data_IF_130876182437
#
_entry.id   IF_130876182437
#
_cell.length_a   1.000
_cell.length_b   1.000
_cell.length_c   1.000
_cell.angle_alpha   90.00
_cell.angle_beta   90.00
_cell.angle_gamma   90.00
#
_symmetry.space_group_name_H-M   'P 1'
#
loop_
_entity.id
_entity.type
_entity.pdbx_description
1 polymer ?
#
# COMPACT_ATOMS: atom_id res chain seq x y z
N UNK A 1 10.31 41.62 -34.66
CA UNK A 1 10.26 40.70 -34.93
C UNK A 1 11.13 40.01 -33.45
N UNK A 2 12.59 40.54 -33.24
CA UNK A 2 13.40 39.40 -31.68
C UNK A 2 12.20 39.73 -31.08
N UNK A 3 11.22 40.24 -30.36
CA UNK A 3 11.04 40.73 -29.14
C UNK A 3 9.60 39.41 -29.52
N UNK A 4 8.94 39.23 -30.85
CA UNK A 4 7.77 37.96 -30.75
C UNK A 4 8.40 36.55 -30.47
N UNK A 5 10.20 36.26 -31.18
CA UNK A 5 11.03 35.24 -31.25
C UNK A 5 11.37 35.14 -29.86
N UNK A 6 11.79 36.11 -29.07
CA UNK A 6 12.29 35.96 -27.17
C UNK A 6 10.78 35.18 -26.42
N UNK A 7 9.58 36.19 -27.04
CA UNK A 7 8.45 35.26 -26.24
C UNK A 7 8.02 34.28 -26.45
N UNK A 8 8.00 33.71 -27.81
CA UNK A 8 7.84 32.38 -28.34
C UNK A 8 8.74 31.46 -27.72
N UNK A 9 10.28 31.34 -27.68
CA UNK A 9 10.98 30.49 -26.94
C UNK A 9 10.66 30.60 -25.62
N UNK A 10 10.76 31.47 -25.16
CA UNK A 10 10.12 31.39 -23.65
C UNK A 10 8.85 30.75 -22.53
N UNK A 11 7.60 31.05 -23.99
CA UNK A 11 6.70 30.22 -23.65
C UNK A 11 7.23 28.58 -23.74
N UNK A 12 7.92 27.96 -24.91
CA UNK A 12 7.99 26.87 -25.10
C UNK A 12 9.27 26.29 -24.17
N UNK A 13 10.20 26.73 -23.67
CA UNK A 13 10.57 26.41 -22.46
C UNK A 13 9.89 25.78 -21.03
N UNK A 14 8.91 26.95 -21.30
CA UNK A 14 7.80 27.06 -19.89
C UNK A 14 7.20 26.00 -20.06
N UNK A 15 6.35 25.75 -21.01
CA UNK A 15 5.46 24.17 -21.80
C UNK A 15 6.44 22.92 -21.41
N UNK A 16 7.57 23.08 -21.61
CA UNK A 16 8.83 21.83 -21.29
C UNK A 16 8.87 21.43 -20.25
N UNK A 17 9.06 22.20 -19.46
CA UNK A 17 9.47 21.93 -17.80
C UNK A 17 7.94 21.18 -17.22
N UNK A 18 6.75 21.79 -17.32
CA UNK A 18 5.93 21.20 -17.10
C UNK A 18 5.73 19.33 -17.09
N UNK A 19 6.62 18.92 -17.86
CA UNK A 19 6.63 17.18 -17.88
C UNK A 19 7.39 16.72 -16.13
N UNK A 20 8.09 17.68 -15.95
CA UNK A 20 8.68 16.98 -15.14
C UNK A 20 7.58 17.74 -13.12
N UNK A 21 6.48 18.19 -13.69
CA UNK A 21 5.45 18.51 -12.54
C UNK A 21 4.24 17.19 -12.23
N UNK A 22 5.00 16.13 -12.11
CA UNK A 22 3.85 14.80 -12.05
C UNK A 22 3.13 15.00 -10.31
N UNK A 23 2.26 14.91 -10.54
CA UNK A 23 1.40 14.92 -8.99
C UNK A 23 2.24 14.05 -7.96
N UNK A 24 2.45 14.66 -6.84
CA UNK A 24 3.18 13.84 -5.62
C UNK A 24 2.38 12.52 -5.58
N UNK A 25 3.09 11.33 -5.90
CA UNK A 25 2.87 10.43 -6.10
C UNK A 25 2.33 9.69 -4.28
N UNK A 26 1.80 10.34 -3.77
CA UNK A 26 1.28 9.90 -2.23
C UNK A 26 0.13 9.30 -2.54
N UNK A 27 -0.35 8.24 -1.04
CA UNK A 27 -1.40 7.58 -0.94
C UNK A 27 -2.26 8.59 -0.43
N UNK A 28 -3.29 9.09 -1.45
CA UNK A 28 -4.34 10.24 -0.81
C UNK A 28 -5.03 9.47 0.32
N UNK A 29 -6.04 10.62 0.83
CA UNK A 29 -7.31 9.82 2.07
C UNK A 29 -8.19 8.98 1.21
N UNK A 30 -8.29 9.10 -0.13
CA UNK A 30 -9.28 8.08 -0.85
C UNK A 30 -8.87 7.37 -1.00
N UNK A 31 -7.64 6.74 -1.32
CA UNK A 31 -6.69 5.48 -1.27
C UNK A 31 -6.32 4.64 -0.11
N UNK A 32 -6.99 5.03 0.97
CA UNK A 32 -7.16 4.26 2.65
C UNK A 32 -8.70 3.61 1.93
N UNK A 33 -8.16 2.66 1.04
CA UNK A 33 -9.62 1.55 0.78
C UNK A 33 -9.71 1.34 2.43
N UNK A 34 -11.11 1.33 3.25
CA UNK A 34 -11.05 0.89 4.12
C UNK A 34 -11.31 -0.86 4.29
N UNK A 35 -9.98 -1.37 4.03
CA UNK A 35 -10.35 -2.68 3.66
C UNK A 35 -10.94 -3.59 5.00
N UNK A 36 -11.56 -4.57 3.88
CA UNK A 36 -12.28 -5.42 4.83
C UNK A 36 -11.45 -6.24 6.64
N UNK A 37 -12.10 -6.12 7.93
CA UNK A 37 -11.16 -6.36 8.94
C UNK A 37 -10.35 -7.41 8.54
N UNK A 38 -9.12 -8.22 9.05
CA UNK A 38 -8.12 -8.63 8.45
C UNK A 38 -8.73 -10.42 8.79
N UNK A 39 -9.11 -10.65 9.99
CA UNK A 39 -9.97 -11.43 10.33
C UNK A 39 -11.17 -12.37 9.48
N UNK A 40 -12.09 -10.97 8.77
CA UNK A 40 -13.18 -11.43 7.89
C UNK A 40 -12.77 -12.01 6.77
N UNK A 41 -11.11 -12.18 6.36
CA UNK A 41 -10.71 -12.51 4.77
C UNK A 41 -11.23 -14.01 5.27
N UNK A 42 -11.04 -14.82 3.54
CA UNK A 42 -10.81 -16.03 3.54
C UNK A 42 -12.16 -16.70 3.51
N UNK A 43 -13.59 -15.70 3.29
CA UNK A 43 -14.67 -16.27 3.42
C UNK A 43 -15.00 -17.61 2.36
N UNK A 44 -15.38 -18.43 2.63
CA UNK A 44 -15.49 -19.69 1.55
C UNK A 44 -14.10 -20.23 1.13
N UNK A 45 -12.82 -20.10 1.44
CA UNK A 45 -11.77 -20.84 1.24
C UNK A 45 -11.59 -21.67 1.70
N UNK A 46 -11.03 -23.01 0.93
CA UNK A 46 -10.91 -24.37 1.64
C UNK A 46 -9.30 -24.48 2.23
N UNK A 47 -8.48 -23.60 1.70
CA UNK A 47 -6.62 -23.43 2.35
C UNK A 47 -7.20 -22.40 2.90
N UNK A 48 -7.63 -22.28 4.41
CA UNK A 48 -7.34 -21.33 5.21
C UNK A 48 -6.54 -22.49 6.49
N UNK A 49 -5.38 -21.33 7.22
CA UNK A 49 -4.54 -22.38 8.26
C UNK A 49 -5.61 -22.65 9.36
N UNK A 50 -4.69 -24.03 9.31
CA UNK A 50 -5.93 -25.58 10.72
C UNK A 50 -6.12 -24.25 11.75
N UNK A 51 -7.21 -24.30 12.59
CA UNK A 51 -7.60 -23.72 14.11
C UNK A 51 -7.89 -22.53 13.57
N UNK A 52 -7.86 -22.03 12.23
CA UNK A 52 -8.55 -20.56 12.41
C UNK A 52 -9.72 -20.65 11.61
N UNK A 53 -11.07 -19.77 11.86
CA UNK A 53 -12.35 -19.93 11.61
C UNK A 53 -12.17 -18.09 11.14
N UNK A 54 -13.11 -18.11 9.50
CA UNK A 54 -13.26 -16.87 9.16
C UNK A 54 -14.52 -16.12 9.74
N UNK A 55 -14.17 -14.97 9.95
CA UNK A 55 -15.09 -13.70 11.13
C UNK A 55 -14.04 -14.57 12.54
N UNK A 56 -14.13 -15.40 13.09
CA UNK A 56 -13.21 -15.50 14.27
C UNK A 56 -11.86 -13.94 14.83
N UNK A 57 -12.42 -13.28 15.12
CA UNK A 57 -11.31 -12.38 15.97
C UNK A 57 -9.94 -13.30 16.93
N UNK A 58 -10.81 -13.42 17.89
CA UNK A 58 -9.49 -14.37 18.26
C UNK A 58 -8.39 -15.33 17.85
N UNK A 59 -9.21 -16.25 17.39
CA UNK A 59 -8.41 -17.49 16.28
C UNK A 59 -7.24 -16.72 15.80
N UNK A 60 -8.22 -15.67 14.68
CA UNK A 60 -7.53 -14.80 13.72
C UNK A 60 -5.65 -13.98 14.88
N UNK A 61 -6.02 -13.57 15.95
CA UNK A 61 -5.83 -12.91 16.65
C UNK A 61 -4.39 -13.98 17.25
N UNK A 62 -4.51 -15.22 17.81
CA UNK A 62 -4.28 -16.30 17.53
C UNK A 62 -2.85 -16.77 16.96
N UNK A 63 -3.60 -17.32 15.68
CA UNK A 63 -2.46 -17.59 14.37
C UNK A 63 -1.60 -16.58 14.60
N UNK A 64 -1.67 -15.36 13.94
CA UNK A 64 -0.72 -14.28 14.09
C UNK A 64 0.29 -14.40 15.19
N UNK A 65 -0.09 -14.46 16.28
CA UNK A 65 0.63 -14.51 17.59
C UNK A 65 1.30 -15.52 17.43
N UNK A 66 0.73 -17.09 17.39
CA UNK A 66 1.99 -18.36 17.46
C UNK A 66 2.65 -17.86 16.11
N UNK A 67 2.38 -17.54 15.02
CA UNK A 67 3.49 -17.75 13.60
C UNK A 67 4.54 -16.66 14.01
N UNK A 68 4.16 -15.21 14.72
CA UNK A 68 5.38 -14.19 15.06
C UNK A 68 6.53 -15.24 16.44
N UNK A 69 5.70 -16.03 17.31
CA UNK A 69 6.85 -16.67 18.41
C UNK A 69 7.21 -17.86 17.01
N UNK A 70 7.22 -18.26 16.65
CA UNK A 70 7.67 -19.56 15.43
C UNK A 70 8.92 -18.73 14.68
N UNK A 71 8.70 -17.68 14.07
CA UNK A 71 9.56 -16.85 13.54
C UNK A 71 10.34 -16.13 14.09
N UNK A 72 10.76 -15.87 15.70
CA UNK A 72 11.26 -15.36 16.40
C UNK A 72 12.81 -15.92 16.85
N UNK A 73 13.69 -15.32 16.06
CA UNK A 73 14.91 -16.25 16.36
C UNK A 73 15.48 -16.34 17.70
N UNK A 74 15.17 -15.31 18.74
CA UNK A 74 15.06 -15.58 19.97
C UNK A 74 14.91 -16.75 21.19
N UNK A 75 13.63 -16.99 20.41
CA UNK A 75 12.93 -18.70 20.59
C UNK A 75 12.97 -19.71 20.10
N UNK A 76 14.20 -19.39 18.94
CA UNK A 76 14.47 -20.98 18.56
C UNK A 76 15.88 -21.19 18.26
N UNK A 77 16.83 -20.46 19.27
CA UNK A 77 18.34 -20.26 19.01
C UNK A 77 18.69 -20.68 20.78
N UNK A 78 17.86 -20.37 21.51
CA UNK A 78 17.68 -20.55 22.91
C UNK A 78 17.13 -21.89 23.15
#
# INVERSE_FOLDING_TARGET
MNRIRVVALVSLCGVLLAACGEKPQTIGPSHRKADAQAFQGAPDDPFVAKGWTAGDRNSWNNQIRQRNQLQNEYNRVQ
#
